data_IF_850023912886
#
_entry.id   IF_850023912886
#
_cell.length_a   1.000
_cell.length_b   1.000
_cell.length_c   1.000
_cell.angle_alpha   90.00
_cell.angle_beta   90.00
_cell.angle_gamma   90.00
#
_symmetry.space_group_name_H-M   'P 1'
#
loop_
_entity.id
_entity.type
_entity.pdbx_description
1 polymer ?
#
# COMPACT_ATOMS: atom_id res chain seq x y z
N UNK A 1 -24.03 5.14 -15.31
CA UNK A 1 -23.01 3.52 -14.61
C UNK A 1 -21.88 3.82 -14.77
N UNK A 2 -21.23 3.90 -13.49
CA UNK A 2 -19.74 5.21 -13.69
C UNK A 2 -18.71 4.07 -14.36
N UNK A 3 -18.27 4.36 -15.31
CA UNK A 3 -16.88 4.11 -15.84
C UNK A 3 -15.31 4.33 -15.49
N UNK A 4 -15.22 4.66 -14.20
CA UNK A 4 -13.88 4.58 -13.41
C UNK A 4 -13.58 3.25 -12.59
N UNK A 5 -14.45 2.65 -12.34
CA UNK A 5 -13.65 0.88 -11.77
C UNK A 5 -12.64 0.40 -12.05
N UNK A 6 -12.03 0.86 -13.39
CA UNK A 6 -10.64 0.32 -14.54
C UNK A 6 -9.44 0.46 -13.79
N UNK A 7 -9.28 1.40 -13.46
CA UNK A 7 -7.53 1.78 -13.44
C UNK A 7 -7.14 2.21 -12.47
N UNK A 8 -8.12 2.36 -10.99
CA UNK A 8 -7.14 2.96 -9.93
C UNK A 8 -5.94 1.80 -9.69
N UNK A 9 -6.64 0.56 -9.34
CA UNK A 9 -5.90 -1.02 -9.07
C UNK A 9 -4.46 -0.94 -9.97
N UNK A 10 -4.92 -0.74 -11.23
CA UNK A 10 -3.66 -0.41 -12.21
C UNK A 10 -2.47 0.35 -12.19
N UNK A 11 -3.21 1.84 -11.78
CA UNK A 11 -2.28 3.08 -12.01
C UNK A 11 -1.51 2.80 -10.18
N UNK A 12 -2.18 2.43 -9.14
CA UNK A 12 -1.69 1.82 -7.75
C UNK A 12 -0.33 1.26 -8.07
N UNK A 13 -0.92 0.07 -8.80
CA UNK A 13 0.52 -1.14 -8.83
C UNK A 13 1.68 -0.47 -10.06
N UNK A 14 1.38 0.31 -10.95
CA UNK A 14 2.18 0.98 -11.90
C UNK A 14 3.07 2.00 -11.19
N UNK A 15 2.73 2.74 -10.21
CA UNK A 15 3.23 3.60 -9.65
C UNK A 15 4.33 2.73 -8.63
N UNK A 16 3.64 2.23 -8.12
CA UNK A 16 4.67 0.95 -6.61
C UNK A 16 5.67 0.48 -7.92
N UNK A 17 5.03 0.09 -8.75
CA UNK A 17 6.10 -1.48 -9.52
C UNK A 17 7.60 -0.45 -9.50
N UNK A 18 7.56 0.60 -10.22
CA UNK A 18 9.21 1.50 -9.99
C UNK A 18 9.33 1.80 -8.48
N UNK A 19 8.76 1.33 -7.63
CA UNK A 19 9.19 1.97 -6.06
C UNK A 19 10.07 1.45 -4.91
N UNK A 20 11.21 1.78 -5.05
CA UNK A 20 12.24 1.13 -4.00
C UNK A 20 11.43 1.01 -2.51
N UNK A 21 11.87 0.32 -1.78
CA UNK A 21 11.41 -0.38 -0.37
C UNK A 21 10.75 1.02 0.38
N UNK A 22 11.99 2.26 0.37
CA UNK A 22 11.63 3.46 1.50
C UNK A 22 10.52 4.19 0.48
N UNK A 23 10.16 3.77 -0.56
CA UNK A 23 8.80 4.51 -1.28
C UNK A 23 8.08 3.69 -1.24
N UNK A 24 7.65 2.45 -1.19
CA UNK A 24 6.76 2.36 -0.44
C UNK A 24 5.91 2.33 0.63
N UNK A 25 7.47 2.23 1.59
CA UNK A 25 7.49 2.37 3.18
C UNK A 25 6.65 3.96 3.24
N UNK A 26 6.94 4.82 2.28
CA UNK A 26 6.62 6.25 2.56
C UNK A 26 4.96 6.27 1.89
N UNK A 27 4.75 5.73 1.03
CA UNK A 27 3.32 5.69 0.62
C UNK A 27 2.50 4.91 1.69
N UNK A 28 2.96 3.73 1.92
CA UNK A 28 2.01 2.95 3.17
C UNK A 28 1.76 4.15 4.14
N UNK A 29 2.77 4.47 4.98
CA UNK A 29 2.79 5.52 6.24
C UNK A 29 1.88 7.00 5.47
N UNK A 30 2.09 7.48 4.68
CA UNK A 30 1.36 8.50 3.97
C UNK A 30 -0.23 8.19 3.65
N UNK A 31 -0.62 7.01 2.98
CA UNK A 31 -1.81 6.56 2.83
C UNK A 31 -2.54 6.15 4.31
N UNK A 32 -2.05 5.88 5.20
CA UNK A 32 -2.21 5.51 6.78
C UNK A 32 -2.28 7.10 7.36
N UNK A 33 -1.97 7.78 7.05
CA UNK A 33 -1.48 9.46 7.98
C UNK A 33 -2.81 9.75 7.46
N UNK A 34 -2.91 9.76 6.24
CA UNK A 34 -4.02 10.96 5.67
C UNK A 34 -5.21 10.66 5.26
N UNK A 35 -5.47 9.38 6.46
CA UNK A 35 -6.70 8.59 6.87
C UNK A 35 -8.04 8.50 5.39
N UNK A 36 -7.54 8.75 4.34
CA UNK A 36 -8.60 8.97 3.12
C UNK A 36 -9.23 7.53 3.61
N UNK A 37 -9.97 7.70 3.88
CA UNK A 37 -11.40 6.40 3.64
C UNK A 37 -11.52 5.96 2.20
N UNK A 38 -11.63 7.22 1.44
CA UNK A 38 -11.64 7.22 -0.39
C UNK A 38 -10.72 5.95 -1.03
N UNK A 39 -9.18 5.57 -0.37
CA UNK A 39 -8.42 4.79 -0.82
C UNK A 39 -8.02 3.81 -0.42
N UNK A 40 -8.77 3.59 1.17
CA UNK A 40 -8.40 2.22 1.74
C UNK A 40 -9.95 1.71 1.94
N UNK A 41 -10.28 0.97 0.91
CA UNK A 41 -11.29 -0.11 1.14
C UNK A 41 -10.64 -0.71 2.21
N UNK A 42 -11.83 -1.56 3.26
CA UNK A 42 -11.80 -1.85 4.24
C UNK A 42 -10.36 -2.69 4.65
N UNK A 43 -9.68 -3.67 3.70
CA UNK A 43 -8.31 -3.77 3.75
C UNK A 43 -7.30 -2.87 4.06
N UNK A 44 -7.38 -1.40 3.85
CA UNK A 44 -6.66 -0.41 4.04
C UNK A 44 -6.33 -0.52 5.68
N UNK A 45 -7.89 -0.22 6.37
CA UNK A 45 -7.78 -0.11 7.90
C UNK A 45 -7.10 -1.48 8.40
N UNK A 46 -7.73 -2.60 8.21
CA UNK A 46 -7.10 -4.06 8.40
C UNK A 46 -5.17 -3.74 8.25
N UNK A 47 -5.19 -3.25 7.57
CA UNK A 47 -3.59 -3.54 7.20
C UNK A 47 -3.31 -2.40 8.09
N UNK A 48 -3.56 -0.90 7.81
CA UNK A 48 -3.02 -0.47 9.09
C UNK A 48 -3.17 -0.43 10.04
N UNK A 49 -4.05 -1.31 11.02
CA UNK A 49 -3.78 -1.79 12.08
C UNK A 49 -2.84 -2.81 12.23
N UNK A 50 -2.79 -3.93 11.23
CA UNK A 50 -1.72 -4.72 11.74
C UNK A 50 -0.26 -3.59 11.23
N UNK A 51 0.27 -2.88 10.89
CA UNK A 51 1.00 -1.95 10.54
C UNK A 51 1.87 -1.39 11.77
N UNK A 52 0.49 -0.61 12.80
CA UNK A 52 0.85 -0.26 13.41
C UNK A 52 1.17 -0.96 14.87
N UNK A 53 0.38 -2.35 14.94
CA UNK A 53 1.14 -3.45 15.69
C UNK A 53 2.30 -4.41 15.31
N UNK A 54 2.97 -4.10 13.81
CA UNK A 54 4.03 -4.90 13.63
C UNK A 54 5.44 -4.29 14.16
N UNK A 55 6.00 -5.08 14.36
CA UNK A 55 7.33 -4.53 14.93
C UNK A 55 8.14 -4.06 13.65
N UNK A 56 9.49 -3.37 13.88
CA UNK A 56 10.10 -3.07 12.71
C UNK A 56 10.54 -4.99 11.90
N UNK A 57 10.81 -5.50 12.12
CA UNK A 57 11.15 -6.93 11.58
C UNK A 57 9.78 -7.49 10.53
N UNK A 58 8.53 -7.32 11.54
CA UNK A 58 7.58 -7.38 10.78
C UNK A 58 7.12 -6.59 9.14
N UNK A 59 7.78 -5.53 9.64
CA UNK A 59 7.20 -4.19 8.48
C UNK A 59 8.40 -4.54 7.18
N UNK A 60 9.70 -4.80 7.99
CA UNK A 60 10.22 -5.29 6.92
C UNK A 60 10.29 -6.06 6.09
N UNK A 61 9.62 -7.07 6.61
CA UNK A 61 9.30 -8.37 5.86
C UNK A 61 8.01 -8.15 5.15
N UNK A 62 7.39 -7.30 5.40
CA UNK A 62 6.03 -6.83 4.63
C UNK A 62 6.48 -6.16 3.41
N UNK A 63 7.48 -4.91 3.71
CA UNK A 63 7.83 -4.61 2.29
C UNK A 63 8.63 -4.89 1.46
N UNK A 64 9.86 -5.97 1.57
CA UNK A 64 10.06 -7.02 0.90
C UNK A 64 9.09 -7.67 0.02
N UNK A 65 8.41 -8.47 1.10
CA UNK A 65 7.03 -9.11 -0.32
C UNK A 65 6.44 -8.15 -0.78
N UNK A 66 6.27 -6.98 -0.66
CA UNK A 66 5.20 -5.87 -1.19
C UNK A 66 6.44 -5.64 -2.32
N UNK A 67 7.66 -5.54 -2.47
CA UNK A 67 8.49 -4.71 -3.23
C UNK A 67 8.90 -6.07 -4.39
N UNK A 68 8.64 -7.42 -3.75
CA UNK A 68 8.69 -8.70 -4.76
C UNK A 68 7.19 -9.17 -5.58
N UNK A 69 6.06 -8.23 -4.66
CA UNK A 69 5.22 -8.74 -6.05
C UNK A 69 4.48 -7.55 -6.36
N UNK A 70 5.08 -5.95 -6.79
CA UNK A 70 5.35 -5.11 -7.32
C UNK A 70 6.11 -5.08 -8.69
N UNK A 71 7.11 -5.82 -8.24
CA UNK A 71 8.30 -5.90 -9.33
C UNK A 71 7.50 -6.95 -10.54
N UNK A 72 6.63 -7.85 -10.41
CA UNK A 72 6.22 -9.07 -11.39
C UNK A 72 5.18 -8.76 -12.35
#
# INVERSE_FOLDING_TARGET
MNQMDFNLRGAVMANVANSSKDQLEHTIVDAIQQGEEKYLPGLGVLFEALWNHATDEQKQSMLTTLEEAVKK
#
